data_IF_007221601703
#
_entry.id   IF_007221601703
#
_cell.length_a   1.000
_cell.length_b   1.000
_cell.length_c   1.000
_cell.angle_alpha   90.00
_cell.angle_beta   90.00
_cell.angle_gamma   90.00
#
_symmetry.space_group_name_H-M   'P 1'
#
loop_
_entity.id
_entity.type
_entity.pdbx_description
1 polymer ?
#
# COMPACT_ATOMS: atom_id res chain seq x y z
N UNK A 1 -14.85 -1.91 -18.66
CA UNK A 1 -14.54 -3.49 -18.48
C UNK A 1 -13.53 -3.96 -18.21
N UNK A 2 -13.49 -4.43 -19.61
CA UNK A 2 -12.38 -5.24 -19.73
C UNK A 2 -10.70 -5.04 -19.80
N UNK A 3 -10.66 -3.83 -19.24
CA UNK A 3 -9.34 -3.05 -18.95
C UNK A 3 -8.92 -3.92 -17.38
N UNK A 4 -10.18 -3.61 -16.85
CA UNK A 4 -9.73 -3.94 -15.03
C UNK A 4 -10.17 -5.75 -15.08
N UNK A 5 -11.13 -6.36 -16.14
CA UNK A 5 -10.34 -7.27 -16.10
C UNK A 5 -9.29 -8.14 -16.05
N UNK A 6 -8.48 -7.57 -17.23
CA UNK A 6 -6.97 -7.70 -17.86
C UNK A 6 -5.91 -7.65 -16.53
N UNK A 7 -6.23 -6.06 -16.12
CA UNK A 7 -5.04 -6.26 -14.95
C UNK A 7 -5.39 -7.17 -13.40
N UNK A 8 -7.00 -6.97 -13.26
CA UNK A 8 -6.82 -8.24 -11.95
C UNK A 8 -6.25 -9.76 -12.58
N UNK A 9 -6.46 -10.24 -13.84
CA UNK A 9 -5.58 -11.54 -13.93
C UNK A 9 -4.01 -11.59 -14.11
N UNK A 10 -3.99 -10.51 -14.45
CA UNK A 10 -2.13 -10.24 -14.12
C UNK A 10 -1.85 -10.04 -12.83
N UNK A 11 -2.41 -9.35 -11.53
CA UNK A 11 -2.57 -9.84 -10.42
C UNK A 11 -2.53 -10.09 -10.09
N UNK A 12 -3.89 -11.80 -10.02
CA UNK A 12 -3.70 -13.08 -9.23
C UNK A 12 -2.37 -13.80 -9.83
N UNK A 13 -2.23 -13.89 -11.08
CA UNK A 13 -0.83 -14.09 -11.69
C UNK A 13 0.72 -14.21 -11.07
N UNK A 14 0.62 -13.00 -10.38
CA UNK A 14 1.84 -11.98 -9.50
C UNK A 14 1.52 -12.84 -8.58
N UNK A 15 0.61 -12.71 -7.50
CA UNK A 15 0.20 -12.96 -6.57
C UNK A 15 -0.03 -14.58 -6.39
N UNK A 16 0.22 -15.46 -7.40
CA UNK A 16 0.74 -16.72 -7.21
C UNK A 16 1.77 -17.15 -6.87
N UNK A 17 2.44 -16.49 -8.16
CA UNK A 17 4.22 -16.27 -7.93
C UNK A 17 4.58 -16.10 -7.12
N UNK A 18 4.39 -15.17 -6.58
CA UNK A 18 4.73 -14.67 -5.07
C UNK A 18 4.50 -15.54 -3.53
N UNK A 19 2.83 -16.42 -3.65
CA UNK A 19 2.87 -17.38 -3.26
C UNK A 19 3.68 -18.42 -2.84
N UNK A 20 3.78 -18.53 -3.95
CA UNK A 20 4.92 -19.77 -4.83
C UNK A 20 6.01 -19.84 -4.40
N UNK A 21 6.71 -18.43 -4.23
CA UNK A 21 8.11 -17.93 -4.09
C UNK A 21 8.02 -18.22 -2.21
N UNK A 22 7.17 -17.60 -1.45
CA UNK A 22 7.18 -17.71 -0.17
C UNK A 22 7.08 -18.84 0.23
N UNK A 23 6.23 -19.91 -0.72
CA UNK A 23 6.30 -20.97 0.09
C UNK A 23 7.43 -21.71 0.03
N UNK A 24 8.27 -21.58 -1.56
CA UNK A 24 9.96 -22.56 -1.34
C UNK A 24 10.61 -21.88 -0.66
N UNK A 25 10.85 -20.72 -1.02
CA UNK A 25 11.83 -19.94 0.20
C UNK A 25 11.65 -19.97 1.90
N UNK A 26 10.29 -19.70 2.43
CA UNK A 26 10.64 -19.54 3.69
C UNK A 26 9.52 -20.54 4.47
N UNK A 27 8.61 -21.61 3.39
CA UNK A 27 8.20 -22.72 3.98
C UNK A 27 6.85 -22.37 4.76
N UNK A 28 6.22 -23.44 5.52
CA UNK A 28 4.36 -23.08 5.63
C UNK A 28 4.83 -22.02 6.75
N UNK A 29 5.45 -21.94 8.11
CA UNK A 29 5.77 -21.39 8.86
C UNK A 29 6.01 -19.84 8.40
N UNK A 30 7.28 -19.64 7.38
CA UNK A 30 7.14 -18.18 6.91
C UNK A 30 5.78 -17.54 5.89
N UNK A 31 4.78 -18.53 5.48
CA UNK A 31 3.89 -17.85 4.72
C UNK A 31 2.93 -17.52 5.90
N UNK A 32 2.96 -18.44 7.40
CA UNK A 32 1.91 -17.71 8.45
C UNK A 32 2.67 -16.82 8.66
N UNK A 33 3.79 -16.05 9.21
CA UNK A 33 4.68 -14.87 9.23
C UNK A 33 4.23 -13.86 8.67
N UNK A 34 4.19 -14.17 7.59
CA UNK A 34 3.73 -13.12 6.49
C UNK A 34 2.19 -12.77 6.51
N UNK A 35 1.49 -13.89 6.58
CA UNK A 35 -0.06 -13.37 6.37
C UNK A 35 -0.35 -12.93 7.82
N UNK A 36 0.53 -13.10 9.03
CA UNK A 36 -0.08 -12.52 10.40
C UNK A 36 0.50 -11.03 10.23
N UNK A 37 1.53 -10.45 9.75
CA UNK A 37 2.01 -9.33 10.01
C UNK A 37 1.48 -8.55 8.81
N UNK A 38 0.43 -9.33 7.59
CA UNK A 38 -0.29 -8.34 6.80
C UNK A 38 -1.26 -8.14 6.95
N UNK A 39 -2.11 -9.32 7.96
CA UNK A 39 -3.47 -9.00 8.53
C UNK A 39 -3.70 -7.86 9.34
N UNK A 40 -2.38 -8.01 10.49
CA UNK A 40 -2.21 -7.07 11.31
C UNK A 40 -2.00 -5.12 10.85
N UNK A 41 -0.98 -5.27 9.52
CA UNK A 41 -1.23 -4.07 9.11
C UNK A 41 -2.56 -3.69 8.14
N UNK A 42 -3.26 -4.22 7.62
CA UNK A 42 -4.27 -4.28 6.75
C UNK A 42 -5.23 -3.89 7.70
N UNK A 43 -5.51 -4.48 9.06
CA UNK A 43 -6.37 -3.88 10.28
C UNK A 43 -6.09 -2.95 10.68
N UNK A 44 -5.29 -2.25 10.80
CA UNK A 44 -4.67 -0.56 11.41
C UNK A 44 -4.76 -0.03 9.91
N UNK A 45 -4.44 -0.66 9.03
CA UNK A 45 -4.79 0.50 7.70
C UNK A 45 -6.27 0.80 7.42
N UNK A 46 -7.26 -0.42 7.60
CA UNK A 46 -8.43 -0.33 7.68
C UNK A 46 -9.26 0.81 8.76
N UNK A 47 -9.12 0.69 9.96
CA UNK A 47 -8.76 1.40 11.31
C UNK A 47 -8.93 2.40 10.31
N UNK A 48 -7.58 3.22 10.54
CA UNK A 48 -7.18 4.61 10.10
C UNK A 48 -7.26 5.48 9.03
N UNK A 49 -7.73 4.66 7.55
CA UNK A 49 -7.91 5.30 6.44
C UNK A 49 -9.83 5.61 7.10
N UNK A 50 -10.45 5.66 7.43
CA UNK A 50 -12.28 5.53 7.66
C UNK A 50 -12.34 5.87 6.56
N UNK A 51 -12.42 4.92 5.28
CA UNK A 51 -13.42 5.02 4.29
C UNK A 51 -12.88 6.49 3.20
N UNK A 52 -11.88 7.29 3.65
CA UNK A 52 -11.05 8.38 3.38
C UNK A 52 -11.00 7.92 1.69
N UNK A 53 -10.43 7.20 1.48
CA UNK A 53 -10.27 6.69 -0.12
C UNK A 53 -11.89 7.02 -0.58
N UNK A 54 -13.06 6.66 -0.50
CA UNK A 54 -14.00 6.34 -1.15
C UNK A 54 -14.08 8.15 -1.06
N UNK A 55 -14.49 8.68 -0.32
CA UNK A 55 -14.77 9.67 -0.04
C UNK A 55 -14.07 10.59 -1.07
N UNK A 56 -12.90 10.76 -1.06
CA UNK A 56 -11.85 11.29 -1.96
C UNK A 56 -12.27 10.96 -3.45
N UNK A 57 -12.17 9.56 -3.80
CA UNK A 57 -12.63 9.59 -5.18
C UNK A 57 -13.92 10.23 -5.46
N UNK A 58 -14.77 10.26 -4.88
CA UNK A 58 -15.93 11.09 -5.00
C UNK A 58 -15.53 12.20 -5.64
N UNK A 59 -15.40 13.06 -3.97
CA UNK A 59 -14.67 14.79 -4.26
C UNK A 59 -14.04 15.18 -5.15
N UNK A 60 -12.78 14.31 -5.78
CA UNK A 60 -12.30 14.51 -6.79
C UNK A 60 -12.71 14.13 -8.45
N UNK A 61 -13.41 13.06 -8.74
CA UNK A 61 -14.35 12.43 -9.28
C UNK A 61 -15.13 13.89 -9.91
N UNK A 62 -16.36 14.73 -8.93
CA UNK A 62 -16.98 15.57 -8.66
C UNK A 62 -16.21 16.76 -9.39
N UNK A 63 -15.15 17.48 -8.65
CA UNK A 63 -14.25 18.54 -8.71
C UNK A 63 -13.93 18.15 -10.01
N UNK A 64 -13.22 17.26 -10.89
CA UNK A 64 -12.83 17.03 -12.06
C UNK A 64 -14.26 17.10 -13.40
N UNK A 65 -15.30 17.06 -12.58
CA UNK A 65 -16.57 16.93 -13.56
C UNK A 65 -16.85 18.69 -13.98
N UNK A 66 -16.17 19.32 -13.09
CA UNK A 66 -16.55 21.11 -13.18
C UNK A 66 -15.95 21.57 -13.82
N UNK A 67 -14.99 20.70 -14.51
CA UNK A 67 -13.52 21.52 -15.26
C UNK A 67 -13.18 22.76 -14.82
N UNK A 68 -13.16 23.17 -13.35
CA UNK A 68 -12.26 24.27 -12.30
C UNK A 68 -10.74 23.63 -11.60
N UNK A 69 -10.07 23.98 -12.42
CA UNK A 69 -8.56 23.87 -12.19
C UNK A 69 -8.14 24.14 -10.96
N UNK A 70 -9.02 25.16 -10.18
CA UNK A 70 -8.59 25.48 -8.67
C UNK A 70 -9.25 24.77 -7.66
N UNK A 71 -10.77 24.16 -8.19
CA UNK A 71 -10.78 23.76 -7.24
C UNK A 71 -10.63 21.86 -7.32
N UNK A 72 -10.19 21.36 -7.73
CA UNK A 72 -9.17 20.13 -8.43
C UNK A 72 -8.42 19.91 -7.55
N UNK A 73 -7.58 21.20 -7.70
CA UNK A 73 -6.24 21.57 -6.51
C UNK A 73 -6.26 21.58 -5.01
N UNK A 74 -7.42 22.33 -4.80
CA UNK A 74 -8.01 22.82 -3.81
C UNK A 74 -8.36 21.17 -3.07
N UNK A 75 -8.89 20.81 -3.52
CA UNK A 75 -9.96 18.74 -2.99
C UNK A 75 -8.80 18.27 -3.09
N UNK A 76 -7.80 17.87 -3.92
CA UNK A 76 -6.55 17.01 -4.32
C UNK A 76 -5.00 17.49 -3.08
N UNK A 77 -5.13 18.53 -2.86
CA UNK A 77 -4.62 19.64 -1.83
C UNK A 77 -4.90 19.03 -0.18
N UNK A 78 -6.06 19.20 0.05
CA UNK A 78 -6.82 18.34 1.17
C UNK A 78 -6.45 17.51 1.70
N UNK A 79 -7.04 16.61 0.37
CA UNK A 79 -6.72 15.34 1.15
C UNK A 79 -5.59 14.35 0.67
N UNK A 80 -4.21 15.30 0.48
CA UNK A 80 -3.04 14.59 0.39
C UNK A 80 -2.66 15.45 1.67
N UNK A 81 -3.35 16.41 2.70
CA UNK A 81 -2.56 16.38 4.02
C UNK A 81 -3.83 15.24 4.85
N UNK A 82 -4.45 15.08 4.41
CA UNK A 82 -6.15 13.89 5.28
C UNK A 82 -4.95 12.89 5.12
N UNK A 83 -4.27 11.98 3.94
CA UNK A 83 -3.70 10.65 4.00
C UNK A 83 -2.32 10.97 4.65
N UNK A 84 -1.77 11.89 4.53
CA UNK A 84 -0.89 11.87 5.91
C UNK A 84 -0.72 11.86 7.19
N UNK A 85 -2.05 12.17 7.35
CA UNK A 85 -2.66 12.31 9.28
C UNK A 85 -2.85 11.10 9.33
N UNK A 86 -3.86 10.57 8.66
CA UNK A 86 -4.51 9.09 8.41
C UNK A 86 -3.32 8.09 8.53
N UNK A 87 -2.24 8.39 7.79
CA UNK A 87 -0.80 7.33 7.56
C UNK A 87 -0.09 7.48 8.96
N UNK A 88 0.13 8.62 9.06
CA UNK A 88 1.04 9.30 10.91
C UNK A 88 0.38 8.15 11.69
N UNK A 89 -1.11 8.43 12.01
CA UNK A 89 -1.72 8.20 13.05
C UNK A 89 -1.58 6.65 12.64
N UNK A 90 -1.63 6.19 11.96
CA UNK A 90 -1.50 4.64 11.74
C UNK A 90 -0.39 4.24 12.07
N UNK A 91 0.49 5.11 11.86
CA UNK A 91 1.79 4.75 12.00
C UNK A 91 2.07 4.72 13.59
N UNK A 92 1.96 5.73 14.13
CA UNK A 92 1.66 5.59 15.51
C UNK A 92 1.30 4.94 16.57
N UNK A 93 -0.36 4.50 15.86
CA UNK A 93 -0.95 3.42 16.61
C UNK A 93 -0.40 1.90 16.59
N UNK A 94 0.42 1.68 15.37
CA UNK A 94 1.15 0.45 15.68
C UNK A 94 2.31 0.39 16.29
N UNK A 95 3.21 1.58 16.88
CA UNK A 95 4.60 1.75 17.00
C UNK A 95 3.66 1.27 18.75
N UNK A 96 2.58 2.20 19.12
CA UNK A 96 2.31 2.31 20.31
C UNK A 96 1.74 0.48 21.00
N UNK A 97 0.84 0.01 20.27
CA UNK A 97 0.53 -1.47 20.54
C UNK A 97 1.45 -2.26 19.77
N UNK A 98 2.92 -1.71 19.70
CA UNK A 98 3.66 -3.03 19.09
C UNK A 98 3.99 -3.94 20.03
N UNK A 99 4.39 -3.84 21.02
CA UNK A 99 4.42 -4.78 22.42
C UNK A 99 3.09 -5.54 22.38
N UNK A 100 2.00 -5.44 22.71
CA UNK A 100 0.35 -5.83 22.75
C UNK A 100 0.23 -6.59 20.95
N UNK A 101 0.70 -6.48 19.46
CA UNK A 101 0.50 -7.05 18.70
C UNK A 101 1.68 -8.08 18.68
N UNK A 102 2.35 -8.11 19.35
CA UNK A 102 3.45 -9.53 19.04
C UNK A 102 3.36 -10.05 20.02
N UNK A 103 2.44 -9.64 21.62
CA UNK A 103 2.37 -11.00 22.31
C UNK A 103 0.99 -11.93 21.94
N UNK A 104 0.11 -10.61 21.43
CA UNK A 104 -1.42 -11.29 20.95
C UNK A 104 -1.05 -11.72 19.54
N UNK A 105 -0.26 -11.86 18.87
CA UNK A 105 -0.46 -12.54 17.44
C UNK A 105 0.78 -14.05 17.77
N UNK A 106 1.80 -13.42 18.01
CA UNK A 106 3.11 -14.49 18.26
C UNK A 106 3.05 -15.39 19.68
N UNK A 107 2.70 -14.76 20.77
CA UNK A 107 2.50 -15.33 22.11
C UNK A 107 3.81 -15.27 22.66
N UNK A 108 5.16 -14.17 22.18
CA UNK A 108 5.91 -13.76 22.70
C UNK A 108 6.46 -12.39 22.06
N UNK A 109 7.40 -11.47 22.87
CA UNK A 109 7.81 -10.44 22.68
C UNK A 109 8.70 -10.46 21.11
N UNK A 110 9.01 -11.10 20.76
CA UNK A 110 10.69 -11.18 19.78
C UNK A 110 9.96 -10.11 18.42
N UNK A 111 8.85 -9.88 18.35
CA UNK A 111 8.59 -9.66 16.86
C UNK A 111 8.49 -7.96 17.03
N UNK A 112 8.45 -7.03 18.38
CA UNK A 112 7.93 -5.88 18.92
C UNK A 112 8.75 -4.70 17.63
N UNK A 113 10.28 -5.05 17.48
CA UNK A 113 10.94 -4.63 16.54
C UNK A 113 10.24 -4.59 14.68
N UNK A 114 10.25 -5.79 14.72
CA UNK A 114 9.35 -5.81 13.54
C UNK A 114 8.05 -5.14 13.08
N UNK A 115 7.15 -4.92 13.97
CA UNK A 115 5.83 -4.46 13.92
C UNK A 115 6.39 -2.67 14.09
N UNK A 116 7.32 -2.45 14.66
CA UNK A 116 7.61 -0.99 14.59
C UNK A 116 8.22 -0.47 13.25
N UNK A 117 8.89 -1.70 12.58
CA UNK A 117 9.35 -1.27 11.22
C UNK A 117 8.34 -1.22 9.85
N UNK A 118 7.13 -2.41 11.08
CA UNK A 118 6.23 -2.92 9.47
C UNK A 118 5.48 -1.50 9.60
N UNK A 119 5.29 -0.68 11.04
CA UNK A 119 4.71 0.80 11.03
C UNK A 119 4.99 1.76 9.77
N UNK A 120 6.32 1.55 9.15
CA UNK A 120 6.39 2.52 8.31
C UNK A 120 5.84 2.13 7.22
N UNK A 121 5.74 0.47 6.83
CA UNK A 121 4.72 0.57 5.81
C UNK A 121 3.75 0.89 5.76
N UNK A 122 2.80 0.81 6.68
CA UNK A 122 1.24 1.23 6.82
C UNK A 122 1.54 2.83 6.25
N UNK A 123 2.42 4.07 6.70
CA UNK A 123 2.23 4.75 6.47
C UNK A 123 2.51 5.06 4.69
N UNK A 124 3.37 4.33 3.63
CA UNK A 124 3.56 4.08 2.59
C UNK A 124 2.62 3.82 1.92
N UNK A 125 1.85 2.60 2.39
CA UNK A 125 0.35 2.32 1.95
C UNK A 125 -0.32 3.43 1.74
N UNK A 126 -0.90 4.19 3.07
CA UNK A 126 -1.44 5.60 2.75
C UNK A 126 -1.43 5.93 1.87
N UNK A 127 -0.38 6.99 2.15
CA UNK A 127 0.25 7.80 0.97
C UNK A 127 0.07 7.02 -0.46
N UNK A 128 0.70 5.83 -0.84
CA UNK A 128 -0.03 5.33 -1.78
C UNK A 128 -1.05 4.95 -2.30
N UNK A 129 -2.03 4.93 -1.55
CA UNK A 129 -3.60 4.77 -1.84
C UNK A 129 -4.06 6.20 -2.40
N UNK A 130 -3.84 7.15 -1.52
CA UNK A 130 -3.74 8.52 -1.73
C UNK A 130 -3.48 9.03 -3.67
N UNK A 131 -2.37 8.70 -3.62
CA UNK A 131 -1.75 8.77 -5.03
C UNK A 131 -3.30 8.02 -6.19
N UNK A 132 -3.08 6.62 -5.85
CA UNK A 132 -4.22 6.03 -6.46
C UNK A 132 -5.69 6.58 -6.50
N UNK A 133 -6.14 7.48 -5.56
CA UNK A 133 -7.45 8.09 -5.48
C UNK A 133 -7.61 9.30 -6.55
N UNK A 134 -6.23 9.91 -6.37
CA UNK A 134 -6.10 10.67 -7.30
C UNK A 134 -6.21 10.12 -8.84
N UNK A 135 -5.67 9.22 -9.30
CA UNK A 135 -6.09 8.39 -10.70
C UNK A 135 -7.26 8.27 -10.55
N UNK A 136 -8.01 7.70 -9.72
CA UNK A 136 -8.66 7.08 -9.59
C UNK A 136 -10.23 8.15 -10.12
N UNK A 137 -10.12 9.22 -9.54
CA UNK A 137 -10.63 10.63 -9.05
C UNK A 137 -10.82 11.34 -10.95
N UNK A 138 -9.66 11.12 -11.51
CA UNK A 138 -9.28 12.32 -12.54
C UNK A 138 -9.49 10.96 -13.99
N UNK A 139 -10.20 10.22 -13.49
CA UNK A 139 -10.37 9.02 -14.74
C UNK A 139 -9.61 8.45 -15.59
N UNK A 140 -8.27 8.85 -14.58
CA UNK A 140 -7.04 8.05 -15.28
C UNK A 140 -6.58 6.13 -15.21
N UNK A 141 -7.69 5.88 -15.59
CA UNK A 141 -8.38 4.59 -15.55
C UNK A 141 -6.41 3.31 -16.16
N UNK A 142 -5.82 4.11 -17.13
CA UNK A 142 -4.93 3.21 -17.91
C UNK A 142 -3.74 3.71 -16.84
N UNK A 143 -3.80 4.72 -16.11
CA UNK A 143 -2.20 4.73 -15.55
C UNK A 143 -2.58 4.02 -13.96
N UNK A 144 -3.50 3.99 -13.29
CA UNK A 144 -3.95 3.46 -12.23
C UNK A 144 -3.22 1.60 -12.58
N UNK A 145 -4.29 1.08 -13.68
CA UNK A 145 -4.36 -0.19 -14.27
C UNK A 145 -2.34 -0.68 -14.02
N UNK A 146 -1.64 0.20 -14.95
CA UNK A 146 -0.32 -0.01 -14.86
C UNK A 146 0.28 0.23 -13.37
N UNK A 147 0.33 1.43 -12.82
CA UNK A 147 0.43 1.91 -11.76
C UNK A 147 0.25 0.32 -10.86
N UNK A 148 -0.37 -0.67 -10.71
CA UNK A 148 -1.31 -1.41 -10.06
C UNK A 148 -0.13 -2.56 -10.65
N UNK A 149 -0.38 -3.06 -11.72
CA UNK A 149 0.42 -3.85 -12.28
C UNK A 149 2.26 -3.88 -11.99
N UNK A 150 2.82 -2.90 -11.76
CA UNK A 150 4.25 -2.18 -12.03
C UNK A 150 4.75 -2.45 -10.72
N UNK A 151 3.47 -1.91 -9.66
CA UNK A 151 4.04 -1.87 -8.32
C UNK A 151 3.80 -3.49 -7.75
N UNK A 152 2.68 -4.43 -8.20
CA UNK A 152 3.08 -5.44 -7.99
C UNK A 152 4.25 -6.70 -7.95
N UNK A 153 4.83 -6.14 -9.40
CA UNK A 153 5.61 -7.08 -10.19
C UNK A 153 6.74 -6.60 -9.50
N UNK A 154 7.49 -4.96 -9.14
CA UNK A 154 8.39 -4.70 -8.69
C UNK A 154 8.23 -4.69 -7.28
N UNK A 155 7.36 -5.31 -6.57
CA UNK A 155 7.21 -5.84 -5.05
C UNK A 155 7.71 -7.21 -5.24
N UNK A 156 7.20 -8.46 -6.48
CA UNK A 156 7.47 -9.22 -6.59
C UNK A 156 9.43 -9.65 -6.61
N UNK A 157 9.74 -8.62 -7.65
CA UNK A 157 11.08 -8.85 -7.79
C UNK A 157 11.75 -8.29 -6.78
N UNK A 158 11.52 -7.69 -5.74
CA UNK A 158 12.38 -7.24 -4.42
C UNK A 158 12.02 -8.39 -3.56
N UNK A 159 10.87 -8.78 -3.54
CA UNK A 159 10.45 -9.97 -2.22
C UNK A 159 11.37 -11.39 -2.58
N UNK A 160 11.29 -11.67 -3.47
CA UNK A 160 11.98 -12.95 -3.82
C UNK A 160 13.44 -12.99 -3.80
N UNK A 161 14.29 -12.53 -4.11
CA UNK A 161 16.05 -12.23 -3.66
C UNK A 161 15.64 -12.41 -2.18
N UNK A 162 15.08 -11.04 -1.20
CA UNK A 162 14.80 -11.21 0.07
C UNK A 162 15.18 -12.53 0.60
N UNK A 163 13.66 -12.79 -0.15
CA UNK A 163 13.71 -14.49 0.69
C UNK A 163 14.40 -15.48 0.35
N UNK A 164 15.06 -15.27 -0.67
CA UNK A 164 16.03 -16.69 -0.99
C UNK A 164 17.46 -16.10 -0.13
N UNK A 165 17.85 -15.15 0.46
CA UNK A 165 19.18 -15.12 1.19
C UNK A 165 19.10 -15.10 2.46
N UNK A 166 17.82 -14.24 3.10
CA UNK A 166 17.37 -13.70 4.35
C UNK A 166 16.46 -14.63 5.53
N UNK A 167 15.80 -15.52 4.26
CA UNK A 167 14.64 -16.60 4.82
C UNK A 167 13.79 -15.82 5.43
N UNK A 168 13.33 -16.06 6.71
CA UNK A 168 12.03 -15.44 7.73
C UNK A 168 12.57 -14.27 8.05
N UNK A 169 13.56 -13.82 8.24
CA UNK A 169 14.57 -12.85 8.69
C UNK A 169 14.13 -11.60 7.88
N UNK A 170 14.17 -11.50 6.38
CA UNK A 170 13.93 -11.18 5.56
C UNK A 170 12.32 -10.53 5.31
N UNK A 171 11.52 -11.09 6.17
CA UNK A 171 10.03 -10.54 5.52
C UNK A 171 9.67 -9.07 5.71
N UNK A 172 10.50 -8.80 6.74
CA UNK A 172 9.64 -7.36 7.45
C UNK A 172 10.52 -6.37 6.20
N UNK A 173 11.89 -6.69 6.05
CA UNK A 173 12.47 -6.10 4.91
C UNK A 173 11.43 -5.57 3.30
N UNK A 174 11.55 -7.07 3.16
CA UNK A 174 11.04 -7.28 1.79
C UNK A 174 9.39 -6.39 1.65
N UNK A 175 8.23 -6.61 2.96
CA UNK A 175 7.42 -6.14 3.07
C UNK A 175 7.68 -4.33 3.14
N UNK A 176 8.54 -3.34 3.83
CA UNK A 176 8.53 -2.31 3.43
C UNK A 176 9.37 -1.57 2.13
N UNK A 177 10.21 -2.62 1.54
CA UNK A 177 10.24 -2.35 0.36
C UNK A 177 9.59 -2.66 -0.83
N UNK A 178 8.87 -3.35 -1.25
CA UNK A 178 7.85 -3.69 -1.53
C UNK A 178 6.67 -2.64 -1.28
N UNK A 179 6.42 -1.76 -0.44
CA UNK A 179 5.99 -0.93 -0.01
C UNK A 179 6.54 0.56 -0.28
N UNK A 180 7.57 0.44 -0.24
CA UNK A 180 8.37 1.47 -0.91
C UNK A 180 7.87 1.95 -2.79
N UNK A 181 8.32 0.65 -2.95
CA UNK A 181 8.70 0.49 -4.35
C UNK A 181 7.03 1.24 -5.08
N UNK A 182 6.10 0.37 -4.44
CA UNK A 182 4.83 0.54 -5.05
C UNK A 182 4.25 2.01 -4.71
N UNK A 183 4.77 2.75 -3.66
CA UNK A 183 4.53 4.25 -3.93
C UNK A 183 5.43 5.06 -4.77
N UNK A 184 7.16 4.56 -4.89
CA UNK A 184 7.63 5.36 -6.19
C UNK A 184 6.88 5.04 -7.12
N UNK A 185 6.29 3.90 -7.93
CA UNK A 185 5.45 3.50 -9.07
C UNK A 185 4.25 4.45 -9.25
N UNK A 186 3.32 4.50 -8.04
CA UNK A 186 2.28 5.23 -8.39
C UNK A 186 2.30 6.46 -8.19
N UNK A 187 3.41 7.22 -7.15
CA UNK A 187 4.13 9.03 -7.69
C UNK A 187 4.14 9.01 -8.64
N UNK A 188 4.75 8.04 -9.34
CA UNK A 188 5.51 8.44 -10.91
C UNK A 188 4.05 8.41 -11.75
N UNK A 189 3.49 7.66 -12.13
CA UNK A 189 1.99 7.93 -12.71
C UNK A 189 0.90 8.92 -12.17
N UNK A 190 0.94 8.80 -10.87
CA UNK A 190 0.36 10.46 -10.71
C UNK A 190 0.83 11.29 -11.14
N UNK A 191 2.15 11.75 -10.55
CA UNK A 191 2.58 13.19 -11.12
C UNK A 191 2.64 13.05 -12.79
N UNK A 192 2.05 12.37 -13.74
CA UNK A 192 2.15 12.71 -14.36
C UNK A 192 0.74 13.74 -15.09
N UNK A 193 -0.13 13.78 -13.75
CA UNK A 193 -1.32 14.87 -14.09
C UNK A 193 -0.90 15.91 -13.85
N UNK A 194 -0.90 16.86 -14.60
CA UNK A 194 -0.53 18.23 -14.07
C UNK A 194 -1.83 18.82 -13.30
N UNK A 195 -1.60 19.35 -12.17
CA UNK A 195 -2.59 19.43 -11.65
C UNK A 195 -1.92 20.87 -10.99
N UNK A 196 -2.33 22.40 -11.31
CA UNK A 196 -2.33 23.02 -10.76
C UNK A 196 -1.67 23.27 -9.19
N UNK A 197 -0.47 23.86 -9.16
CA UNK A 197 -0.07 23.63 -7.33
C UNK A 197 -0.26 24.67 -6.88
N UNK A 198 -1.36 24.95 -5.93
CA UNK A 198 -1.85 25.92 -5.24
C UNK A 198 -0.84 26.30 -4.28
#
# INVERSE_FOLDING_TARGET
>A
TSLFGGVQMVNILISIFKSKAIAIFLGPNGMGIVGLFTSAISLFGGITSMGLATVAVKNVAEANGSDDEDRISKVVSVFRKLVWVSGLLGMFSVIIFSPYLSFSTFGNYDYIISFILLSITLLIQQISAGQSVVLQGMRRIKDLAKSVVFGSFGGLLISVPIYSIMGVRGIVYSLVLASITNLIITWYFSNRIKIKKT
#
